data_IF_171382780185
#
_entry.id   IF_171382780185
#
_cell.length_a   1.000
_cell.length_b   1.000
_cell.length_c   1.000
_cell.angle_alpha   90.00
_cell.angle_beta   90.00
_cell.angle_gamma   90.00
#
_symmetry.space_group_name_H-M   'P 1'
#
loop_
_entity.id
_entity.type
_entity.pdbx_description
1 polymer ?
#
# COMPACT_ATOMS: atom_id res chain seq x y z
N UNK A 1 0.37 4.28 -7.23
CA UNK A 1 -0.12 4.77 -8.43
C UNK A 1 -0.29 6.29 -7.47
N UNK A 2 -1.03 6.54 -6.59
CA UNK A 2 -0.84 8.08 -6.46
C UNK A 2 0.21 8.26 -5.86
N UNK A 3 1.26 7.34 -4.65
CA UNK A 3 2.49 7.61 -4.68
C UNK A 3 3.89 8.37 -5.20
N UNK A 4 3.46 7.50 -6.36
CA UNK A 4 4.56 7.90 -7.61
C UNK A 4 4.22 9.46 -7.97
N UNK A 5 2.91 9.60 -8.31
CA UNK A 5 2.44 11.82 -8.51
C UNK A 5 2.92 12.00 -7.36
N UNK A 6 2.94 11.89 -5.63
CA UNK A 6 3.44 12.59 -4.84
C UNK A 6 5.22 12.76 -4.92
N UNK A 7 5.22 11.76 -5.57
CA UNK A 7 6.85 11.68 -5.47
C UNK A 7 7.51 12.74 -6.22
N UNK A 8 6.85 13.00 -7.90
CA UNK A 8 6.53 13.75 -8.72
C UNK A 8 6.53 14.90 -8.30
N UNK A 9 5.56 15.60 -7.66
CA UNK A 9 5.47 16.32 -7.32
C UNK A 9 6.37 17.24 -6.24
N UNK A 10 6.84 16.61 -5.56
CA UNK A 10 7.81 16.71 -4.55
C UNK A 10 9.14 17.03 -5.29
N UNK A 11 9.52 16.39 -6.18
CA UNK A 11 11.03 15.91 -6.69
C UNK A 11 11.27 16.11 -8.24
N UNK A 12 10.31 16.55 -9.01
CA UNK A 12 10.33 17.05 -10.30
C UNK A 12 11.08 16.10 -10.49
N UNK A 13 11.31 14.41 -10.86
CA UNK A 13 12.11 14.16 -11.67
C UNK A 13 11.41 13.54 -13.06
N UNK A 14 12.37 14.33 -14.13
CA UNK A 14 12.42 14.09 -15.17
C UNK A 14 12.97 13.16 -15.99
N UNK A 15 12.27 12.17 -17.04
CA UNK A 15 12.93 11.31 -17.83
C UNK A 15 13.68 10.39 -17.09
N UNK A 16 13.04 9.80 -16.24
CA UNK A 16 13.39 8.51 -14.98
C UNK A 16 12.62 7.30 -15.61
N UNK A 17 13.40 6.03 -15.53
CA UNK A 17 12.68 5.02 -15.61
C UNK A 17 11.93 4.55 -13.99
N UNK A 18 10.13 4.34 -14.28
CA UNK A 18 9.95 3.66 -13.26
C UNK A 18 9.75 2.09 -13.05
N UNK A 19 10.54 1.70 -11.57
CA UNK A 19 9.74 0.23 -11.35
C UNK A 19 9.37 0.29 -10.65
N UNK A 20 7.99 -1.08 -10.64
CA UNK A 20 7.34 -1.10 -10.24
C UNK A 20 7.12 -2.85 -9.55
N UNK A 21 7.67 -3.56 -8.38
CA UNK A 21 7.15 -4.67 -8.36
C UNK A 21 5.52 -5.00 -8.67
N UNK A 22 5.29 -6.00 -9.23
CA UNK A 22 4.07 -6.38 -9.71
C UNK A 22 3.24 -7.01 -9.07
N UNK A 23 2.51 -6.45 -8.48
CA UNK A 23 1.47 -6.95 -7.75
C UNK A 23 -0.08 -7.52 -8.13
N UNK A 24 -0.05 -7.65 -9.30
CA UNK A 24 -1.10 -8.17 -9.80
C UNK A 24 -0.92 -8.27 -11.43
N UNK A 25 -1.68 -9.05 -12.33
CA UNK A 25 -1.85 -9.22 -13.73
C UNK A 25 -1.61 -8.19 -14.24
N UNK A 26 -1.27 -8.07 -15.67
CA UNK A 26 -1.09 -7.18 -16.56
C UNK A 26 -2.41 -6.30 -16.91
N UNK A 27 -3.58 -7.43 -16.71
CA UNK A 27 -4.79 -7.30 -17.40
C UNK A 27 -5.27 -6.70 -16.39
N UNK A 28 -5.39 -7.06 -15.05
CA UNK A 28 -5.71 -6.75 -13.91
C UNK A 28 -5.31 -4.69 -13.68
N UNK A 29 -3.88 -4.55 -13.71
CA UNK A 29 -3.67 -3.18 -14.04
C UNK A 29 -3.90 -2.24 -14.70
N UNK A 30 -4.01 -2.85 -16.29
CA UNK A 30 -4.49 -1.65 -17.15
C UNK A 30 -6.12 -1.56 -16.83
N UNK A 31 -6.99 -2.47 -16.33
CA UNK A 31 -7.94 -2.08 -15.90
C UNK A 31 -8.55 -1.14 -15.03
N UNK A 32 -7.44 -0.91 -14.33
CA UNK A 32 -7.45 0.20 -13.11
C UNK A 32 -6.55 1.18 -13.93
N UNK A 33 -5.55 1.39 -14.47
CA UNK A 33 -4.98 2.24 -15.65
C UNK A 33 -6.70 2.94 -16.15
N UNK A 34 -7.09 2.71 -16.88
CA UNK A 34 -8.30 2.73 -17.25
C UNK A 34 -9.15 3.26 -16.68
N UNK A 35 -9.23 2.88 -15.27
CA UNK A 35 -9.89 3.52 -14.04
C UNK A 35 -9.88 4.86 -13.87
N UNK A 36 -8.36 4.83 -13.42
CA UNK A 36 -7.84 6.00 -13.06
C UNK A 36 -7.34 7.23 -14.72
N UNK A 37 -7.74 6.59 -15.56
CA UNK A 37 -7.59 7.34 -16.63
C UNK A 37 -8.27 9.04 -16.55
N UNK A 38 -9.85 8.87 -16.31
CA UNK A 38 -9.84 10.13 -15.60
C UNK A 38 -9.36 10.81 -14.68
N UNK A 39 -8.26 10.42 -14.03
CA UNK A 39 -7.69 11.36 -13.10
C UNK A 39 -6.72 11.70 -13.91
N UNK A 40 -6.78 13.30 -14.16
CA UNK A 40 -5.91 14.04 -15.03
C UNK A 40 -4.66 14.49 -14.75
N UNK A 41 -4.40 14.38 -13.46
CA UNK A 41 -2.67 14.18 -13.08
C UNK A 41 -1.85 12.84 -13.42
N UNK A 42 -2.90 11.80 -13.24
CA UNK A 42 -1.94 10.64 -14.04
C UNK A 42 -2.33 10.39 -15.19
N UNK A 43 -3.30 10.50 -15.89
CA UNK A 43 -3.37 10.35 -17.37
C UNK A 43 -1.65 11.52 -18.43
N UNK A 44 -1.91 12.68 -17.58
CA UNK A 44 -0.76 13.43 -18.13
C UNK A 44 0.77 13.08 -17.29
N UNK A 45 0.95 12.78 -16.43
CA UNK A 45 1.97 12.17 -16.36
C UNK A 45 2.58 10.48 -16.81
N UNK A 46 0.87 10.14 -16.95
CA UNK A 46 1.15 8.61 -17.74
C UNK A 46 1.93 8.75 -19.19
N UNK A 47 1.68 9.95 -19.76
CA UNK A 47 1.46 10.26 -21.43
C UNK A 47 3.56 10.76 -21.00
N UNK A 48 3.37 11.48 -19.96
CA UNK A 48 4.94 12.47 -19.58
C UNK A 48 5.92 11.12 -19.71
N UNK A 49 6.04 10.66 -18.35
CA UNK A 49 6.88 9.55 -18.14
C UNK A 49 6.65 7.74 -19.18
N UNK A 50 7.42 8.19 -20.21
CA UNK A 50 7.18 7.17 -21.19
C UNK A 50 8.02 5.33 -20.83
N UNK A 51 8.10 5.57 -19.78
CA UNK A 51 8.98 4.34 -19.37
C UNK A 51 8.57 3.69 -17.75
N UNK A 52 7.11 3.43 -17.92
CA UNK A 52 7.00 2.28 -16.26
C UNK A 52 7.17 0.55 -16.81
N UNK A 53 7.93 0.23 -15.84
CA UNK A 53 7.83 -0.77 -15.79
C UNK A 53 7.18 -1.58 -14.61
N UNK A 54 6.54 -3.16 -14.83
CA UNK A 54 5.80 -3.78 -14.27
C UNK A 54 6.69 -5.16 -13.94
N UNK A 55 7.34 -6.04 -13.06
CA UNK A 55 8.31 -6.68 -12.95
C UNK A 55 8.18 -7.73 -11.60
N UNK A 56 8.13 -8.88 -12.24
CA UNK A 56 7.44 -9.57 -10.26
C UNK A 56 9.31 -10.07 -10.27
N UNK A 57 9.24 -9.58 -8.24
CA UNK A 57 10.39 -9.68 -7.51
C UNK A 57 11.44 -8.62 -7.90
N UNK A 58 10.94 -7.08 -8.38
CA UNK A 58 11.50 -6.20 -9.15
C UNK A 58 12.37 -5.72 -7.67
N UNK A 59 12.74 -6.26 -7.11
CA UNK A 59 13.38 -6.08 -5.38
C UNK A 59 14.91 -6.42 -5.80
N UNK A 60 14.97 -7.76 -6.79
CA UNK A 60 16.58 -8.44 -7.16
C UNK A 60 17.03 -7.83 -8.33
N UNK A 61 16.05 -6.79 -8.83
CA UNK A 61 16.39 -6.31 -10.52
C UNK A 61 16.59 -5.06 -10.05
N UNK A 62 16.53 -3.81 -8.99
CA UNK A 62 16.42 -2.78 -8.76
C UNK A 62 16.44 -2.43 -7.27
N UNK A 63 17.65 -1.56 -6.33
CA UNK A 63 17.77 -1.38 -5.39
C UNK A 63 16.65 -0.31 -4.45
N UNK A 64 16.42 0.00 -5.51
CA UNK A 64 15.56 1.47 -5.30
C UNK A 64 13.75 0.79 -5.32
N UNK A 65 13.59 -0.52 -5.64
CA UNK A 65 12.64 -1.44 -4.86
C UNK A 65 12.87 -1.83 -4.18
N UNK A 66 13.76 -2.11 -3.53
CA UNK A 66 14.18 -2.47 -2.38
C UNK A 66 14.12 -1.68 -1.00
N UNK A 67 14.75 -0.83 -1.33
CA UNK A 67 14.34 0.51 -0.39
C UNK A 67 13.21 1.02 -0.31
N UNK A 68 12.50 0.27 -1.39
CA UNK A 68 10.81 1.05 -1.17
C UNK A 68 10.17 0.43 -0.09
N UNK A 69 10.81 -1.14 -0.75
CA UNK A 69 9.94 -1.94 0.25
C UNK A 69 10.41 -1.49 2.03
N UNK A 70 11.49 -1.87 2.04
CA UNK A 70 11.69 -1.23 3.60
C UNK A 70 11.48 -0.06 4.13
N UNK A 71 11.27 0.86 3.39
CA UNK A 71 10.33 2.22 3.76
C UNK A 71 9.19 1.68 4.02
N UNK A 72 8.27 1.28 3.29
CA UNK A 72 6.87 0.68 3.34
C UNK A 72 6.76 -0.32 4.44
N UNK A 73 7.59 -1.10 4.91
CA UNK A 73 7.93 -2.18 5.99
C UNK A 73 8.09 -0.95 7.61
N UNK A 74 9.03 -0.02 7.41
CA UNK A 74 9.04 0.69 8.85
C UNK A 74 7.97 1.38 8.95
N UNK A 75 7.34 2.44 7.47
CA UNK A 75 6.55 2.80 7.77
C UNK A 75 4.90 2.24 8.65
N UNK A 76 4.83 1.03 7.92
CA UNK A 76 3.85 0.17 8.37
C UNK A 76 4.10 0.19 9.90
N UNK A 77 5.24 -0.64 10.17
CA UNK A 77 5.93 -1.03 12.12
C UNK A 77 4.99 0.39 13.04
N UNK A 78 5.71 2.03 12.38
CA UNK A 78 5.62 2.86 13.06
C UNK A 78 4.02 2.94 13.21
N UNK A 79 3.20 3.03 12.08
CA UNK A 79 1.89 2.80 12.34
C UNK A 79 0.99 1.76 13.36
N UNK A 80 1.86 0.38 13.47
CA UNK A 80 1.53 -0.35 14.36
C UNK A 80 1.29 -0.23 15.48
N UNK A 81 2.80 1.19 16.08
CA UNK A 81 3.27 1.03 17.36
C UNK A 81 2.18 2.41 17.68
N UNK A 82 1.89 3.34 16.58
CA UNK A 82 1.25 4.19 16.71
C UNK A 82 -0.55 3.63 17.52
N UNK A 83 -0.49 2.98 16.71
CA UNK A 83 -2.18 1.99 16.76
C UNK A 83 -2.37 1.31 18.29
N UNK A 84 -1.29 0.74 18.45
CA UNK A 84 -1.22 -0.04 19.80
C UNK A 84 -1.21 1.28 20.84
N UNK A 85 -0.51 2.19 21.28
CA UNK A 85 -0.77 3.55 21.72
C UNK A 85 -1.98 3.95 22.25
N UNK A 86 -2.37 4.51 20.81
CA UNK A 86 -3.80 4.76 20.77
C UNK A 86 -5.08 3.89 21.52
N UNK A 87 -5.26 2.77 21.19
CA UNK A 87 -6.02 2.01 21.77
C UNK A 87 -5.43 0.60 22.92
N UNK A 88 -3.92 1.15 23.34
CA UNK A 88 -3.27 0.10 23.97
C UNK A 88 -4.02 -1.13 24.55
N UNK A 89 -3.68 -1.35 22.89
CA UNK A 89 -4.14 -3.47 22.53
C UNK A 89 -2.98 -3.28 21.42
N UNK A 90 -2.75 -4.78 21.55
CA UNK A 90 -1.43 -5.34 20.35
C UNK A 90 -1.84 -5.89 19.38
N UNK A 91 -2.09 -5.34 18.26
CA UNK A 91 -2.73 -5.86 16.98
C UNK A 91 -1.47 -6.48 16.69
N UNK A 92 -2.03 -7.81 16.43
CA UNK A 92 -0.78 -9.21 15.44
C UNK A 92 -0.86 -8.76 14.11
N UNK A 93 -0.01 -8.60 13.53
CA UNK A 93 0.12 -8.65 11.97
C UNK A 93 -0.18 -10.00 11.57
N UNK A 94 -0.72 -9.81 10.05
CA UNK A 94 -0.64 -11.32 9.22
C UNK A 94 -2.40 -11.07 9.84
N UNK A 95 -2.74 -12.26 9.20
CA UNK A 95 -4.79 -12.86 9.44
C UNK A 95 -4.48 -14.52 9.44
N UNK A 96 -3.59 -15.01 10.70
CA UNK A 96 -3.59 -15.64 11.21
C UNK A 96 -4.64 -15.96 12.39
N UNK A 97 -5.13 -16.99 12.90
CA UNK A 97 -6.23 -17.62 13.61
C UNK A 97 -6.35 -16.37 14.91
N UNK A 98 -4.92 -16.87 15.10
CA UNK A 98 -4.60 -16.20 16.74
C UNK A 98 -5.14 -14.15 16.48
N UNK A 99 -4.48 -13.66 15.24
CA UNK A 99 -5.17 -12.36 14.76
C UNK A 99 -6.59 -11.77 14.63
N UNK A 100 -7.39 -13.30 14.37
CA UNK A 100 -8.56 -12.96 13.61
C UNK A 100 -9.10 -13.48 15.62
N UNK A 101 -8.92 -13.53 16.28
CA UNK A 101 -9.45 -13.96 17.75
C UNK A 101 -9.27 -12.92 18.07
N UNK A 102 -8.14 -11.73 18.17
CA UNK A 102 -8.26 -10.42 18.69
C UNK A 102 -9.49 -9.52 18.40
N UNK A 103 -10.02 -9.78 16.71
CA UNK A 103 -11.04 -9.39 16.56
C UNK A 103 -12.16 -8.90 18.01
N UNK A 104 -12.67 -10.88 17.86
CA UNK A 104 -13.20 -10.51 19.07
C UNK A 104 -13.31 -9.73 21.13
N UNK A 105 -11.60 -9.70 20.96
CA UNK A 105 -11.23 -9.48 21.74
C UNK A 105 -11.70 -7.64 21.57
N UNK A 106 -10.97 -7.38 20.65
CA UNK A 106 -11.12 -5.47 20.23
C UNK A 106 -12.44 -5.33 19.92
N UNK A 107 -13.58 -6.08 19.77
CA UNK A 107 -14.88 -5.44 19.73
C UNK A 107 -15.12 -5.54 21.12
N UNK A 108 -14.68 -6.63 22.05
CA UNK A 108 -15.60 -6.41 23.55
C UNK A 108 -15.12 -5.45 24.07
N UNK A 109 -13.86 -4.80 24.10
CA UNK A 109 -12.87 -3.63 24.15
C UNK A 109 -13.38 -2.50 24.02
N UNK A 110 -13.88 -2.19 22.83
CA UNK A 110 -14.20 -0.91 22.36
C UNK A 110 -15.10 -0.90 21.20
N UNK A 111 -16.17 -1.45 21.02
CA UNK A 111 -17.31 -1.85 20.36
C UNK A 111 -16.94 -2.28 18.85
N UNK A 112 -18.16 -3.02 18.21
CA UNK A 112 -17.94 -2.83 16.62
C UNK A 112 -17.37 -2.57 15.65
N UNK A 113 -18.04 -0.66 16.08
CA UNK A 113 -18.16 0.43 15.10
C UNK A 113 -16.51 0.86 15.29
N UNK A 114 -15.92 0.75 16.44
CA UNK A 114 -14.19 0.83 15.86
C UNK A 114 -13.47 -0.27 15.34
N UNK A 115 -13.90 -0.86 15.08
CA UNK A 115 -13.65 -2.05 13.98
C UNK A 115 -13.17 -1.65 12.92
N UNK A 116 -13.89 -0.92 12.09
CA UNK A 116 -13.66 0.11 10.84
C UNK A 116 -12.80 0.81 11.18
N UNK A 117 -11.59 1.26 11.55
CA UNK A 117 -10.88 1.83 12.05
C UNK A 117 -9.73 1.32 12.15
N UNK A 118 -9.62 0.40 12.42
CA UNK A 118 -8.78 -0.30 12.87
C UNK A 118 -8.41 -1.90 12.19
N UNK A 119 -9.12 -2.38 11.15
CA UNK A 119 -9.25 -3.17 10.64
C UNK A 119 -9.81 -3.55 9.37
N UNK A 120 -9.21 -4.41 8.25
CA UNK A 120 -10.37 -4.48 7.12
C UNK A 120 -11.31 -5.81 7.50
N UNK A 121 -12.54 -5.04 7.27
CA UNK A 121 -14.01 -5.70 7.55
C UNK A 121 -14.31 -6.51 6.68
N UNK A 122 -13.45 -6.52 5.38
CA UNK A 122 -13.85 -7.57 4.29
C UNK A 122 -13.13 -8.85 4.48
N UNK A 123 -12.11 -8.92 5.61
CA UNK A 123 -11.78 -10.07 5.68
C UNK A 123 -12.40 -11.38 6.21
N UNK A 124 -12.41 -12.96 6.13
CA UNK A 124 -13.03 -13.71 6.96
C UNK A 124 -12.55 -13.48 8.16
N UNK A 125 -13.30 -13.41 9.24
CA UNK A 125 -12.84 -14.09 10.35
C UNK A 125 -13.17 -15.83 10.08
#
# INVERSE_FOLDING_TARGET
MQSILNFEKKYNFQNKKILIDQYSTTNSIKKYQDRFSFIEDFSNFYKKEKEIYLMKKAEQHSQAVACASIIARATLNNYMKKQKEEYDFNFLLGASQKAKDQVSEFEAKFGKETLSKVSKTSFKI
#
